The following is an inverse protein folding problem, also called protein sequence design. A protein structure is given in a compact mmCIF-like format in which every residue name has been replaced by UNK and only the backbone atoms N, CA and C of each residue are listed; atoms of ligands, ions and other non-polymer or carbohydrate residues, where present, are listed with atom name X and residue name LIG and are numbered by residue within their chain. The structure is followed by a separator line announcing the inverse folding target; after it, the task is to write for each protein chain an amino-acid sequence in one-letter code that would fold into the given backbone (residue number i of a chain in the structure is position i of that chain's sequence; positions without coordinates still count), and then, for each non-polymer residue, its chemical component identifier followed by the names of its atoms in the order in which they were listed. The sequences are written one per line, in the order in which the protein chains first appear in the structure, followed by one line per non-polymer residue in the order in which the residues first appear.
data_IF_362822998310
#
_entry.id   IF_362822998310
#
_cell.length_a   1.000
_cell.length_b   1.000
_cell.length_c   1.000
_cell.angle_alpha   90.00
_cell.angle_beta   90.00
_cell.angle_gamma   90.00
#
_symmetry.space_group_name_H-M   'P 1'
#
loop_
_entity.id
_entity.type
_entity.pdbx_description
1 polymer ?
#
# COMPACT_ATOMS: atom_id res chain seq x y z
N UNK A 1 -13.66 -34.38 -23.87
CA UNK A 1 -14.71 -34.30 -22.57
C UNK A 1 -13.59 -33.03 -21.91
N UNK A 2 -14.09 -31.50 -21.99
CA UNK A 2 -13.34 -30.61 -21.34
C UNK A 2 -14.61 -30.55 -19.89
N UNK A 3 -14.00 -30.16 -18.61
CA UNK A 3 -14.76 -29.85 -17.77
C UNK A 3 -15.47 -28.45 -17.69
N UNK A 4 -16.41 -28.11 -17.50
CA UNK A 4 -17.35 -27.27 -17.42
C UNK A 4 -16.80 -26.45 -16.22
N UNK A 5 -15.99 -25.75 -15.84
CA UNK A 5 -15.80 -24.56 -15.00
C UNK A 5 -14.57 -23.78 -15.29
N UNK A 6 -14.63 -22.68 -15.82
CA UNK A 6 -13.80 -21.62 -16.29
C UNK A 6 -14.89 -20.29 -17.27
N UNK A 7 -15.83 -20.05 -16.89
CA UNK A 7 -16.44 -18.96 -17.41
C UNK A 7 -15.65 -18.10 -16.27
N UNK A 8 -14.76 -17.45 -16.97
CA UNK A 8 -14.32 -15.61 -16.92
C UNK A 8 -15.38 -15.00 -16.02
N UNK A 9 -15.53 -14.36 -15.00
CA UNK A 9 -16.35 -13.86 -14.54
C UNK A 9 -15.76 -12.27 -14.05
N UNK A 10 -15.63 -11.70 -15.61
CA UNK A 10 -15.28 -10.46 -16.06
C UNK A 10 -15.92 -9.42 -16.27
N UNK A 11 -16.67 -8.91 -14.54
CA UNK A 11 -16.90 -7.32 -14.90
C UNK A 11 -16.15 -6.46 -13.54
N UNK A 12 -15.06 -6.07 -13.30
CA UNK A 12 -14.85 -5.21 -12.53
C UNK A 12 -15.36 -3.40 -13.08
N UNK A 13 -16.42 -3.73 -12.59
CA UNK A 13 -17.05 -2.30 -13.11
C UNK A 13 -16.42 -0.98 -12.32
N UNK A 14 -16.44 0.12 -12.60
CA UNK A 14 -15.31 0.92 -12.03
C UNK A 14 -15.96 1.20 -10.85
N UNK A 15 -15.15 1.49 -9.95
CA UNK A 15 -15.32 1.73 -8.69
C UNK A 15 -14.87 2.63 -8.08
N UNK A 16 -15.48 3.90 -7.35
CA UNK A 16 -14.78 5.32 -7.09
C UNK A 16 -15.72 5.11 -5.24
N UNK A 17 -14.84 4.92 -4.66
CA UNK A 17 -14.86 5.41 -3.11
C UNK A 17 -14.26 6.80 -2.43
N UNK A 18 -15.76 8.09 -1.99
CA UNK A 18 -15.56 9.06 -1.67
C UNK A 18 -15.54 9.22 -0.37
N UNK A 19 -14.70 9.83 0.18
CA UNK A 19 -14.52 10.19 1.97
C UNK A 19 -14.57 11.55 1.64
N UNK A 20 -15.08 12.03 2.56
CA UNK A 20 -15.49 14.01 2.66
C UNK A 20 -15.16 14.20 3.66
N UNK A 21 -14.82 15.60 4.31
CA UNK A 21 -15.37 16.72 5.41
C UNK A 21 -16.74 17.41 5.01
N UNK A 22 -17.25 17.95 5.61
CA UNK A 22 -18.25 18.78 5.79
C UNK A 22 -17.92 19.95 5.35
N UNK A 23 -18.38 20.52 4.63
CA UNK A 23 -18.11 21.91 3.89
C UNK A 23 -16.71 21.76 3.09
N UNK A 24 -16.58 20.76 2.45
CA UNK A 24 -15.46 20.65 1.25
C UNK A 24 -15.77 20.33 0.07
N UNK A 25 -17.00 20.80 0.01
CA UNK A 25 -17.70 20.24 -1.75
C UNK A 25 -17.94 19.06 -1.98
N UNK A 26 -17.30 18.13 -1.03
CA UNK A 26 -17.46 16.89 -1.29
C UNK A 26 -18.75 15.97 -1.99
N UNK A 27 -20.03 17.27 -1.59
CA UNK A 27 -21.62 16.40 -1.98
C UNK A 27 -21.32 16.84 -3.63
N UNK A 28 -21.25 18.39 -3.70
CA UNK A 28 -21.31 18.93 -5.59
C UNK A 28 -20.42 18.28 -6.11
N UNK A 29 -19.31 17.87 -5.93
CA UNK A 29 -18.12 17.09 -6.36
C UNK A 29 -18.79 15.28 -6.89
N UNK A 30 -19.08 15.22 -5.93
CA UNK A 30 -19.73 13.72 -5.74
C UNK A 30 -20.76 13.84 -6.88
N UNK A 31 -22.01 14.28 -6.94
CA UNK A 31 -23.24 14.83 -7.52
C UNK A 31 -23.10 14.74 -9.35
N UNK A 32 -21.68 15.90 -9.24
CA UNK A 32 -21.66 16.34 -10.88
C UNK A 32 -20.92 15.32 -11.79
N UNK A 33 -19.64 14.23 -10.55
CA UNK A 33 -19.28 13.54 -11.13
C UNK A 33 -20.19 12.05 -11.43
N UNK A 34 -20.80 11.95 -10.57
CA UNK A 34 -22.07 10.94 -10.94
C UNK A 34 -22.57 11.37 -12.35
N UNK A 35 -22.79 12.24 -12.12
CA UNK A 35 -23.72 12.50 -13.71
C UNK A 35 -22.68 12.55 -14.91
N UNK A 36 -21.54 12.95 -14.71
CA UNK A 36 -20.74 12.99 -15.94
C UNK A 36 -20.45 11.60 -16.18
N UNK A 37 -20.55 10.19 -15.46
CA UNK A 37 -19.81 8.94 -15.07
C UNK A 37 -21.27 8.37 -15.78
N UNK A 38 -22.29 9.09 -15.22
CA UNK A 38 -23.24 7.75 -15.66
C UNK A 38 -23.82 6.76 -14.52
N UNK A 39 -22.78 7.31 -12.98
CA UNK A 39 -23.03 6.25 -12.14
C UNK A 39 -24.36 6.75 -11.07
N UNK A 40 -24.41 5.14 -10.50
CA UNK A 40 -25.25 5.63 -9.26
C UNK A 40 -24.02 5.64 -8.16
N UNK A 41 -25.01 6.49 -7.29
CA UNK A 41 -24.45 6.95 -6.00
C UNK A 41 -24.90 6.17 -4.78
N UNK A 42 -24.24 5.33 -4.00
CA UNK A 42 -24.16 4.66 -2.65
C UNK A 42 -23.90 5.58 -1.79
N UNK A 43 -25.02 5.80 -1.05
CA UNK A 43 -24.53 6.45 0.68
C UNK A 43 -25.21 5.76 1.85
N UNK A 44 -24.81 5.97 3.03
CA UNK A 44 -25.68 5.47 4.15
C UNK A 44 -26.58 5.92 4.12
N UNK A 45 -27.49 6.96 3.66
CA UNK A 45 -28.84 6.86 4.16
C UNK A 45 -29.76 5.95 2.73
N UNK A 46 -28.72 5.61 1.53
CA UNK A 46 -29.63 4.47 0.81
C UNK A 46 -29.68 3.66 1.43
N UNK A 47 -28.05 2.93 2.12
CA UNK A 47 -28.48 2.29 2.37
C UNK A 47 -29.31 1.72 3.41
N UNK A 48 -29.19 2.57 4.54
CA UNK A 48 -30.13 2.38 5.90
C UNK A 48 -31.27 2.02 5.62
N UNK A 49 -32.22 2.59 4.18
CA UNK A 49 -33.55 3.14 3.74
C UNK A 49 -33.83 1.83 2.88
N UNK A 50 -33.12 1.10 1.86
CA UNK A 50 -33.14 0.34 1.12
C UNK A 50 -32.60 -1.24 1.32
N UNK A 51 -31.50 -1.13 1.98
CA UNK A 51 -31.10 -2.51 2.06
C UNK A 51 -31.09 -2.90 3.70
N UNK A 52 -30.94 -2.32 4.93
CA UNK A 52 -31.14 -2.79 5.78
C UNK A 52 -32.83 -2.52 6.13
N UNK A 53 -33.47 -1.94 5.86
CA UNK A 53 -34.65 -2.35 5.75
C UNK A 53 -36.03 -3.55 5.94
N UNK A 54 -34.83 -4.61 5.04
CA UNK A 54 -34.87 -5.81 4.96
C UNK A 54 -34.56 -6.89 5.87
N UNK A 55 -33.86 -6.56 6.54
CA UNK A 55 -32.77 -7.51 7.66
C UNK A 55 -32.53 -6.81 9.32
N UNK A 56 -33.48 -5.77 9.50
CA UNK A 56 -33.56 -4.82 10.69
C UNK A 56 -34.52 -4.52 10.99
N UNK A 57 -35.32 -4.64 11.83
CA UNK A 57 -36.31 -3.94 12.83
C UNK A 57 -36.08 -1.99 12.86
N UNK A 58 -37.08 -1.70 12.86
CA UNK A 58 -36.95 -0.62 13.20
C UNK A 58 -36.15 0.21 14.19
N UNK A 59 -36.23 -0.66 15.72
CA UNK A 59 -34.79 -0.56 16.65
C UNK A 59 -33.86 -0.61 15.95
N UNK A 60 -33.40 -1.40 15.53
CA UNK A 60 -31.94 -1.94 15.03
C UNK A 60 -31.50 -0.95 14.08
N UNK A 61 -32.34 -0.03 13.15
CA UNK A 61 -32.42 0.85 11.71
C UNK A 61 -31.55 2.04 12.30
N UNK A 62 -32.93 2.65 13.94
CA UNK A 62 -32.34 3.75 14.26
C UNK A 62 -30.85 3.43 15.22
N UNK A 63 -30.71 2.44 15.77
CA UNK A 63 -29.17 2.49 16.92
C UNK A 63 -28.42 2.32 15.78
N UNK A 64 -28.57 1.65 14.83
CA UNK A 64 -27.69 1.61 12.98
C UNK A 64 -27.23 3.24 12.87
N UNK A 65 -27.86 4.66 13.07
CA UNK A 65 -27.98 5.56 12.46
C UNK A 65 -27.40 6.23 13.75
N UNK A 66 -27.43 6.23 15.17
CA UNK A 66 -27.09 6.57 16.03
C UNK A 66 -25.20 6.28 16.51
N UNK A 67 -24.98 5.33 16.25
CA UNK A 67 -24.11 4.39 17.35
C UNK A 67 -23.48 3.55 16.04
N UNK A 68 -22.12 4.04 15.57
CA UNK A 68 -21.10 3.07 15.03
C UNK A 68 -20.86 1.32 15.40
N UNK A 69 -20.55 1.90 16.63
CA UNK A 69 -20.69 0.30 17.79
C UNK A 69 -21.79 -0.59 17.38
N UNK A 70 -23.00 -0.27 17.06
CA UNK A 70 -23.85 -1.40 16.70
C UNK A 70 -23.71 -1.81 15.42
N UNK A 71 -22.84 -1.26 14.57
CA UNK A 71 -22.69 -2.01 13.18
C UNK A 71 -21.75 -3.83 13.79
N UNK A 72 -21.51 -3.39 14.60
CA UNK A 72 -20.37 -4.62 15.50
C UNK A 72 -21.31 -5.87 15.91
N UNK A 73 -22.64 -5.52 16.04
CA UNK A 73 -23.58 -6.47 17.03
C UNK A 73 -23.82 -7.51 16.13
N UNK A 74 -24.62 -8.46 16.27
CA UNK A 74 -24.65 -9.17 15.47
C UNK A 74 -26.21 -8.95 15.25
N UNK A 75 -27.19 -9.50 13.84
CA UNK A 75 -28.60 -9.32 13.46
C UNK A 75 -28.91 -10.73 13.12
N UNK A 76 -30.01 -10.75 12.72
CA UNK A 76 -30.88 -12.11 12.87
C UNK A 76 -30.24 -12.64 11.69
N UNK A 77 -29.24 -12.61 10.86
CA UNK A 77 -28.81 -13.68 10.02
C UNK A 77 -27.03 -14.20 10.82
N UNK A 78 -27.08 -14.00 12.09
CA UNK A 78 -25.87 -14.36 12.99
C UNK A 78 -24.79 -13.92 12.44
N UNK A 79 -24.75 -12.77 11.75
CA UNK A 79 -23.29 -11.66 11.54
C UNK A 79 -23.95 -10.54 11.58
N UNK A 80 -22.45 -9.75 12.10
CA UNK A 80 -22.74 -8.60 12.12
C UNK A 80 -23.13 -7.56 11.21
N UNK A 81 -24.00 -6.67 11.53
CA UNK A 81 -24.39 -5.36 10.53
C UNK A 81 -23.22 -4.74 10.03
N UNK A 82 -21.82 -4.71 10.57
CA UNK A 82 -21.26 -4.50 9.65
C UNK A 82 -20.47 -5.67 8.25
N UNK A 83 -20.44 -6.73 9.09
CA UNK A 83 -20.25 -7.86 7.55
C UNK A 83 -21.87 -7.99 6.42
N UNK A 84 -22.65 -7.58 6.80
CA UNK A 84 -24.16 -7.50 6.19
C UNK A 84 -23.50 -6.17 4.96
N UNK A 85 -23.16 -5.16 5.58
CA UNK A 85 -22.99 -3.82 4.70
C UNK A 85 -21.47 -4.36 3.34
N UNK A 86 -20.47 -5.00 4.21
CA UNK A 86 -19.26 -5.28 3.21
C UNK A 86 -20.27 -6.15 2.73
N UNK A 87 -20.90 -7.11 2.82
CA UNK A 87 -21.56 -8.41 2.08
C UNK A 87 -22.29 -7.89 0.60
N UNK A 88 -22.80 -6.96 1.41
CA UNK A 88 -23.88 -6.18 0.13
C UNK A 88 -23.30 -5.28 -1.04
N UNK A 89 -22.18 -3.97 -0.47
CA UNK A 89 -21.55 -3.50 -1.14
C UNK A 89 -20.42 -4.58 -1.82
N UNK A 90 -20.03 -5.46 -1.62
CA UNK A 90 -19.37 -6.52 -2.66
C UNK A 90 -20.41 -7.18 -3.72
N UNK A 91 -21.57 -7.22 -3.23
CA UNK A 91 -21.92 -7.97 -4.42
C UNK A 91 -22.52 -6.96 -5.22
N UNK A 92 -23.14 -5.48 -4.39
CA UNK A 92 -23.34 -5.03 -5.80
C UNK A 92 -22.71 -4.28 -6.60
N UNK A 93 -20.74 -3.97 -6.11
CA UNK A 93 -19.99 -3.68 -6.99
C UNK A 93 -19.84 -4.54 -8.29
N UNK A 94 -19.95 -5.88 -7.87
CA UNK A 94 -19.43 -7.05 -9.12
C UNK A 94 -20.50 -6.99 -9.71
N UNK A 95 -21.67 -6.45 -9.53
CA UNK A 95 -22.68 -6.47 -10.89
C UNK A 95 -22.65 -5.13 -11.28
N UNK A 96 -22.21 -4.04 -10.86
CA UNK A 96 -22.18 -2.60 -11.82
C UNK A 96 -20.95 -1.87 -11.24
N UNK A 97 -21.13 -0.70 -11.67
CA UNK A 97 -19.99 0.02 -11.42
C UNK A 97 -21.16 1.56 -10.47
N UNK A 98 -20.05 2.06 -9.46
CA UNK A 98 -20.83 2.21 -8.35
C UNK A 98 -19.79 3.30 -8.22
N UNK A 99 -20.15 4.82 -7.65
CA UNK A 99 -19.94 5.55 -6.29
C UNK A 99 -19.88 5.46 -5.45
N UNK A 100 -19.13 4.95 -4.21
CA UNK A 100 -19.30 5.12 -3.23
C UNK A 100 -19.75 6.10 -1.51
N UNK A 101 -20.28 6.98 -0.70
CA UNK A 101 -19.52 7.94 -0.27
C UNK A 101 -19.88 7.46 1.45
N UNK A 102 -18.85 7.30 2.14
CA UNK A 102 -18.43 6.80 3.32
C UNK A 102 -17.97 5.61 3.30
N UNK A 103 -19.27 5.26 4.23
CA UNK A 103 -19.11 3.71 4.85
C UNK A 103 -17.90 2.92 5.16
N UNK A 104 -17.00 3.58 4.96
CA UNK A 104 -15.33 2.66 5.18
C UNK A 104 -15.24 2.24 3.53
N UNK A 105 -15.74 2.51 2.77
CA UNK A 105 -15.69 2.09 1.26
C UNK A 105 -14.28 1.81 0.95
N UNK A 106 -13.22 2.94 1.41
CA UNK A 106 -11.74 2.87 1.24
C UNK A 106 -10.93 1.96 1.47
N UNK A 107 -11.60 1.02 2.38
CA UNK A 107 -11.13 0.13 3.84
C UNK A 107 -11.43 -0.93 2.84
N UNK A 108 -12.94 -1.21 2.99
CA UNK A 108 -13.35 -2.31 2.41
C UNK A 108 -13.21 -3.10 1.27
N UNK A 109 -12.67 -1.81 0.10
CA UNK A 109 -12.28 -1.86 -0.94
C UNK A 109 -10.85 -1.83 -0.89
N UNK A 110 -9.48 -1.54 -0.33
CA UNK A 110 -8.78 -1.72 -0.08
C UNK A 110 -7.93 -2.43 -0.78
N UNK A 111 -8.44 -4.40 -0.91
CA UNK A 111 -7.86 -4.74 -1.85
C UNK A 111 -8.29 -4.92 -3.09
N UNK A 112 -8.88 -4.12 -3.71
CA UNK A 112 -9.69 -4.12 -5.32
C UNK A 112 -8.56 -3.25 -6.01
N UNK A 113 -7.85 -4.00 -7.21
CA UNK A 113 -7.03 -3.09 -7.92
C UNK A 113 -7.64 -2.18 -9.06
N UNK A 114 -9.00 -2.32 -8.75
CA UNK A 114 -10.43 -1.79 -9.91
C UNK A 114 -10.55 -0.44 -8.78
N UNK A 115 -10.64 -0.23 -7.85
CA UNK A 115 -11.45 0.85 -6.89
C UNK A 115 -10.71 1.77 -6.90
N UNK A 116 -11.20 3.01 -7.31
CA UNK A 116 -10.36 4.44 -6.90
C UNK A 116 -11.11 5.21 -5.82
N UNK A 117 -9.94 4.99 -4.59
CA UNK A 117 -10.29 6.12 -3.35
C UNK A 117 -9.52 7.28 -3.39
N UNK A 118 -10.87 8.24 -2.95
CA UNK A 118 -10.78 9.37 -3.01
C UNK A 118 -11.27 10.22 -1.51
N UNK A 119 -10.10 11.07 -1.42
CA UNK A 119 -10.58 12.15 0.09
C UNK A 119 -10.75 13.78 -0.38
N UNK A 120 -11.87 14.37 -0.29
CA UNK A 120 -12.36 15.45 -0.57
C UNK A 120 -12.12 16.62 0.69
N UNK A 121 -11.25 17.32 0.92
CA UNK A 121 -10.90 17.87 2.13
C UNK A 121 -10.99 19.79 1.86
N UNK A 122 -10.60 20.36 2.70
CA UNK A 122 -10.87 21.59 2.30
C UNK A 122 -10.55 22.38 3.84
N UNK A 123 -9.28 23.90 3.48
CA UNK A 123 -8.87 24.45 4.99
C UNK A 123 -9.99 24.37 5.96
N UNK A 124 -10.01 24.71 6.94
CA UNK A 124 -11.43 24.90 7.86
C UNK A 124 -11.67 26.08 7.77
N UNK A 125 -11.31 27.34 8.21
CA UNK A 125 -12.18 28.68 7.76
C UNK A 125 -12.45 28.50 6.81
N UNK A 126 -12.33 28.44 4.99
CA UNK A 126 -12.83 28.02 3.88
C UNK A 126 -13.91 26.85 4.41
N UNK A 127 -13.98 25.80 5.10
CA UNK A 127 -15.18 24.61 5.50
C UNK A 127 -16.19 25.98 6.67
N UNK A 128 -15.37 26.52 7.34
CA UNK A 128 -16.86 27.74 8.12
C UNK A 128 -17.36 28.41 7.37
N UNK A 129 -16.79 29.17 6.39
CA UNK A 129 -17.37 30.26 6.11
C UNK A 129 -18.91 29.76 4.75
N UNK A 130 -18.39 28.55 4.42
CA UNK A 130 -19.29 27.81 3.56
C UNK A 130 -20.58 26.99 4.45
N UNK A 131 -20.16 26.51 5.27
CA UNK A 131 -21.09 25.89 6.46
C UNK A 131 -22.14 26.98 6.76
N UNK A 132 -21.50 28.38 7.39
CA UNK A 132 -21.94 29.88 7.73
C UNK A 132 -23.02 29.98 6.64
N UNK A 133 -22.95 30.12 5.21
CA UNK A 133 -23.26 30.39 4.27
C UNK A 133 -24.61 29.40 3.52
N UNK A 134 -24.27 28.37 3.90
CA UNK A 134 -25.19 26.81 3.47
C UNK A 134 -26.29 26.69 4.82
N UNK A 135 -25.37 26.89 5.79
CA UNK A 135 -27.10 26.43 6.98
C UNK A 135 -27.29 27.87 7.49
N UNK A 136 -27.48 28.85 7.16
CA UNK A 136 -27.09 30.48 7.35
C UNK A 136 -26.57 30.42 9.29
N UNK A 137 -25.50 29.70 9.58
CA UNK A 137 -25.34 29.76 11.31
C UNK A 137 -24.05 30.62 11.53
N UNK A 138 -24.02 31.36 12.77
CA UNK A 138 -23.27 32.11 13.07
C UNK A 138 -21.33 31.13 12.87
N UNK A 139 -20.42 31.94 13.33
CA UNK A 139 -19.03 31.40 13.18
C UNK A 139 -18.97 30.18 14.15
N UNK A 140 -19.38 30.55 15.10
CA UNK A 140 -19.24 29.63 16.41
C UNK A 140 -20.51 28.14 16.27
N UNK A 141 -21.25 28.41 15.74
CA UNK A 141 -22.16 27.20 15.47
C UNK A 141 -21.76 26.43 14.62
N UNK A 142 -21.36 27.30 13.44
CA UNK A 142 -20.69 26.93 12.08
C UNK A 142 -19.42 25.70 12.27
N UNK A 143 -18.36 26.16 13.18
CA UNK A 143 -17.19 25.59 14.18
C UNK A 143 -17.25 24.10 14.59
N UNK A 144 -18.20 24.66 15.51
CA UNK A 144 -18.89 23.55 16.54
C UNK A 144 -19.85 21.80 15.81
N UNK A 145 -20.50 22.86 14.57
CA UNK A 145 -20.99 21.75 13.67
C UNK A 145 -20.01 20.89 13.22
N UNK A 146 -18.92 21.54 12.48
CA UNK A 146 -17.94 21.06 11.59
C UNK A 146 -16.93 20.10 12.29
N UNK A 147 -16.72 20.50 13.81
CA UNK A 147 -15.99 19.71 15.26
C UNK A 147 -16.84 18.50 14.99
N UNK A 148 -17.70 18.89 15.02
CA UNK A 148 -19.17 17.37 15.35
C UNK A 148 -19.13 16.19 14.19
N UNK A 149 -19.37 17.13 13.30
CA UNK A 149 -19.46 15.81 12.10
C UNK A 149 -17.75 15.39 11.75
N UNK A 150 -16.87 15.78 11.42
CA UNK A 150 -15.49 15.57 11.81
C UNK A 150 -15.15 14.20 12.86
N UNK A 151 -15.77 14.66 13.85
CA UNK A 151 -15.49 13.37 14.93
C UNK A 151 -16.80 12.51 15.05
N UNK A 152 -17.85 12.39 13.80
CA UNK A 152 -18.77 11.23 13.62
C UNK A 152 -18.06 10.28 12.82
N UNK A 153 -17.80 11.31 11.49
CA UNK A 153 -16.64 10.31 10.52
C UNK A 153 -15.61 9.43 11.27
N UNK A 154 -14.80 10.50 12.08
CA UNK A 154 -13.58 10.00 12.75
C UNK A 154 -13.91 8.34 13.75
N UNK A 155 -15.02 9.05 14.50
CA UNK A 155 -15.79 8.04 15.65
C UNK A 155 -15.76 6.95 14.83
N UNK A 156 -16.33 7.01 13.26
CA UNK A 156 -17.59 5.76 12.95
C UNK A 156 -16.20 4.92 12.16
N UNK A 157 -14.87 5.15 11.72
CA UNK A 157 -14.05 4.44 10.84
C UNK A 157 -13.26 3.96 12.12
N UNK A 158 -12.91 4.36 13.12
CA UNK A 158 -12.19 3.96 14.07
C UNK A 158 -12.95 3.11 15.12
N UNK A 159 -14.04 3.40 14.93
CA UNK A 159 -15.00 2.04 15.46
C UNK A 159 -15.21 0.98 14.97
N UNK A 160 -15.15 0.89 13.95
CA UNK A 160 -15.36 -0.14 13.15
C UNK A 160 -14.33 -0.58 12.77
N UNK A 161 -13.55 0.00 11.89
CA UNK A 161 -12.09 -0.86 11.24
C UNK A 161 -10.80 -0.37 11.89
N UNK A 162 -10.97 -0.02 13.21
CA UNK A 162 -9.73 0.40 13.60
C UNK A 162 -8.63 1.20 13.32
N UNK A 163 -9.12 2.00 12.15
CA UNK A 163 -8.17 2.64 11.37
C UNK A 163 -8.40 4.26 11.47
N UNK A 164 -7.26 4.89 10.86
CA UNK A 164 -7.72 6.90 11.34
C UNK A 164 -7.63 7.06 10.14
N UNK A 165 -8.99 7.74 9.86
CA UNK A 165 -9.91 8.11 8.95
C UNK A 165 -8.82 9.27 8.56
N UNK A 166 -8.55 9.71 9.29
CA UNK A 166 -7.33 11.11 8.62
C UNK A 166 -6.10 10.55 7.73
N UNK A 167 -5.84 9.56 7.94
CA UNK A 167 -4.67 8.71 7.31
C UNK A 167 -4.78 9.12 6.16
N UNK A 168 -3.66 9.72 5.41
CA UNK A 168 -3.58 9.73 3.91
C UNK A 168 -3.38 8.49 3.12
N UNK A 169 -2.65 7.16 3.74
CA UNK A 169 -2.31 6.39 2.90
C UNK A 169 -3.52 5.44 2.47
N UNK A 170 -4.95 5.58 3.38
CA UNK A 170 -6.12 5.19 2.88
C UNK A 170 -6.65 5.41 1.54
N UNK A 171 -6.37 6.25 1.49
CA UNK A 171 -6.78 7.30 -0.39
C UNK A 171 -5.71 7.33 -1.09
N UNK A 172 -5.89 6.86 -2.65
CA UNK A 172 -5.25 7.20 -3.47
C UNK A 172 -5.31 8.73 -3.75
N UNK A 173 -6.23 9.65 -3.84
CA UNK A 173 -6.15 10.65 -3.85
C UNK A 173 -6.69 11.64 -2.90
N UNK A 174 -6.22 12.55 -2.63
CA UNK A 174 -6.90 13.63 -1.59
C UNK A 174 -7.11 14.94 -2.41
N UNK A 175 -7.78 15.32 -2.70
CA UNK A 175 -8.31 16.78 -3.21
C UNK A 175 -8.90 17.85 -2.06
N UNK A 176 -7.83 18.89 -1.78
CA UNK A 176 -8.32 19.89 -1.12
C UNK A 176 -9.02 20.75 -1.92
N UNK A 177 -10.22 21.62 -1.45
CA UNK A 177 -10.78 22.40 -2.18
C UNK A 177 -11.09 23.54 -1.54
N UNK A 178 -10.00 24.09 -0.82
CA UNK A 178 -9.39 25.43 -0.40
C UNK A 178 -9.58 26.41 -1.90
N UNK A 179 -8.96 26.30 -2.67
CA UNK A 179 -8.46 26.77 -3.96
C UNK A 179 -9.44 25.92 -4.87
N UNK A 180 -9.33 24.97 -5.29
CA UNK A 180 -9.90 24.16 -6.36
C UNK A 180 -11.32 24.07 -6.38
N UNK A 181 -11.58 23.71 -7.43
CA UNK A 181 -13.09 24.24 -7.92
C UNK A 181 -14.13 23.02 -8.23
N UNK A 182 -15.24 22.62 -8.22
CA UNK A 182 -15.90 21.65 -8.28
C UNK A 182 -15.62 21.20 -9.83
N UNK A 183 -15.53 21.65 -10.78
CA UNK A 183 -15.13 21.54 -11.99
C UNK A 183 -13.70 20.65 -12.19
N UNK A 184 -12.18 21.54 -11.64
CA UNK A 184 -11.29 20.92 -12.00
C UNK A 184 -11.23 19.66 -11.36
N UNK A 185 -11.90 19.22 -9.93
CA UNK A 185 -12.11 18.59 -9.15
C UNK A 185 -12.72 17.20 -9.66
N UNK A 186 -13.70 17.45 -10.52
CA UNK A 186 -14.63 16.43 -11.49
C UNK A 186 -13.86 15.95 -12.59
N UNK A 187 -12.40 17.22 -13.43
CA UNK A 187 -11.75 16.99 -14.11
C UNK A 187 -10.46 15.71 -13.75
N UNK A 188 -10.20 15.93 -12.47
CA UNK A 188 -9.32 15.15 -12.48
C UNK A 188 -9.48 14.10 -12.13
N UNK A 189 -11.27 13.88 -10.86
CA UNK A 189 -11.20 12.53 -10.60
C UNK A 189 -11.93 11.80 -12.04
N UNK A 190 -12.40 12.20 -13.00
CA UNK A 190 -12.56 11.51 -14.10
C UNK A 190 -11.71 10.93 -15.14
N UNK A 191 -10.27 11.80 -15.04
CA UNK A 191 -9.66 11.42 -15.83
C UNK A 191 -8.70 10.43 -15.32
N UNK A 192 -8.74 10.33 -13.45
CA UNK A 192 -7.87 9.13 -13.35
C UNK A 192 -8.90 7.87 -13.13
N UNK A 193 -10.17 7.83 -12.78
CA UNK A 193 -11.13 6.93 -13.28
C UNK A 193 -11.22 6.58 -14.46
N UNK A 194 -11.13 7.13 -15.82
CA UNK A 194 -11.19 6.11 -17.15
C UNK A 194 -9.66 5.70 -17.48
N UNK A 195 -8.35 5.97 -16.63
CA UNK A 195 -6.92 6.03 -17.24
C UNK A 195 -6.48 4.73 -16.30
N UNK A 196 -7.83 4.03 -15.31
CA UNK A 196 -6.93 3.26 -14.11
C UNK A 196 -6.70 1.62 -14.53
N UNK A 197 -5.18 1.42 -14.35
CA UNK A 197 -4.73 0.36 -15.43
C UNK A 197 -4.85 -0.73 -14.18
N UNK A 198 -5.12 -0.29 -12.82
CA UNK A 198 -4.83 -1.29 -11.66
C UNK A 198 -3.37 -1.78 -11.58
N UNK A 199 -3.05 -1.72 -10.80
CA UNK A 199 -1.45 -1.90 -9.76
C UNK A 199 -1.65 -2.95 -9.27
N UNK A 200 -2.02 -4.54 -9.55
CA UNK A 200 -1.47 -5.32 -8.77
C UNK A 200 -0.48 -4.96 -7.92
N UNK A 201 -0.57 -5.24 -6.26
CA UNK A 201 0.82 -5.54 -5.43
C UNK A 201 1.71 -6.54 -5.88
N UNK A 202 2.78 -6.55 -6.45
CA UNK A 202 3.72 -6.52 -7.33
C UNK A 202 4.00 -7.99 -6.33
N UNK A 203 3.27 -9.01 -6.32
CA UNK A 203 3.80 -10.44 -5.60
C UNK A 203 5.25 -9.97 -6.10
N UNK A 204 5.91 -10.34 -5.00
CA UNK A 204 7.63 -10.32 -5.19
C UNK A 204 7.52 -11.57 -5.92
N UNK A 205 7.98 -11.21 -6.87
CA UNK A 205 8.42 -12.33 -8.29
C UNK A 205 9.16 -13.21 -7.65
N UNK A 206 7.83 -14.59 -7.63
CA UNK A 206 8.23 -15.70 -6.75
C UNK A 206 9.65 -16.16 -7.27
N UNK A 207 10.59 -16.50 -6.61
CA UNK A 207 11.89 -16.56 -7.09
C UNK A 207 11.63 -18.24 -7.52
N UNK A 208 11.38 -18.03 -8.68
CA UNK A 208 11.13 -19.75 -9.09
C UNK A 208 12.32 -19.40 -9.72
N UNK A 209 13.09 -20.82 -9.41
CA UNK A 209 14.41 -21.44 -9.07
C UNK A 209 14.19 -21.86 -10.57
N UNK A 210 14.05 -21.18 -11.88
CA UNK A 210 14.13 -21.82 -13.51
C UNK A 210 15.24 -20.90 -13.78
N UNK A 211 15.95 -21.86 -14.15
CA UNK A 211 17.55 -21.25 -14.53
C UNK A 211 18.26 -19.84 -14.50
N UNK A 212 19.47 -20.74 -13.36
CA UNK A 212 20.68 -19.81 -13.34
C UNK A 212 20.98 -19.15 -14.41
N UNK A 213 20.49 -17.63 -14.53
CA UNK A 213 20.68 -17.13 -15.69
C UNK A 213 22.76 -16.89 -15.43
N UNK A 214 22.90 -16.87 -16.47
CA UNK A 214 24.31 -16.63 -16.95
C UNK A 214 25.19 -15.51 -16.53
N UNK A 215 25.69 -15.61 -14.77
CA UNK A 215 26.06 -14.96 -14.23
C UNK A 215 27.50 -14.14 -14.97
N UNK A 216 27.35 -13.09 -15.14
CA UNK A 216 28.24 -11.89 -16.06
C UNK A 216 28.88 -11.46 -14.80
N UNK A 217 29.98 -11.75 -14.34
CA UNK A 217 30.95 -11.07 -13.49
C UNK A 217 31.51 -9.95 -14.12
N UNK A 218 31.66 -9.01 -13.32
CA UNK A 218 32.57 -7.55 -13.41
C UNK A 218 33.88 -7.83 -13.63
N UNK A 219 34.35 -8.80 -12.98
CA UNK A 219 35.68 -8.89 -13.10
C UNK A 219 36.29 -10.71 -12.92
N UNK A 220 37.37 -10.80 -14.04
CA UNK A 220 37.54 -12.04 -13.99
C UNK A 220 38.24 -12.91 -12.28
N UNK A 221 38.58 -12.18 -11.67
CA UNK A 221 38.73 -12.40 -10.30
C UNK A 221 37.38 -13.66 -9.56
N UNK A 222 36.11 -12.67 -9.62
CA UNK A 222 35.04 -13.31 -9.00
C UNK A 222 34.53 -14.56 -9.37
N UNK A 223 34.67 -14.52 -11.04
CA UNK A 223 34.68 -15.94 -12.04
C UNK A 223 35.20 -16.93 -11.66
N UNK A 224 36.82 -16.43 -11.28
CA UNK A 224 38.02 -17.55 -10.70
C UNK A 224 36.69 -17.67 -9.26
N UNK A 225 36.65 -16.95 -8.73
CA UNK A 225 36.04 -17.20 -6.82
C UNK A 225 35.02 -18.47 -7.33
N UNK A 226 34.25 -17.89 -8.08
CA UNK A 226 32.61 -18.81 -8.40
C UNK A 226 33.07 -20.03 -8.87
N UNK A 227 34.51 -20.16 -9.89
CA UNK A 227 34.80 -21.41 -9.91
C UNK A 227 34.96 -22.90 -9.04
N UNK A 228 35.58 -21.73 -7.96
CA UNK A 228 36.43 -22.83 -7.07
C UNK A 228 35.03 -23.20 -5.97
N UNK A 229 34.67 -22.36 -5.87
CA UNK A 229 33.19 -22.46 -4.86
C UNK A 229 32.54 -23.72 -5.24
N UNK A 230 31.90 -23.91 -6.93
CA UNK A 230 31.37 -24.70 -7.36
C UNK A 230 32.24 -26.26 -7.27
N UNK A 231 33.62 -26.50 -7.78
CA UNK A 231 34.63 -27.03 -7.09
C UNK A 231 34.40 -27.57 -6.28
N UNK A 232 33.88 -26.62 -5.31
CA UNK A 232 34.03 -27.72 -3.54
C UNK A 232 32.25 -27.60 -3.47
N UNK A 233 31.52 -27.35 -3.95
CA UNK A 233 30.02 -27.43 -3.99
C UNK A 233 29.32 -26.48 -2.91
N UNK A 234 30.11 -25.81 -3.07
CA UNK A 234 29.29 -24.38 -2.08
C UNK A 234 28.11 -23.73 -2.74
N UNK A 235 26.96 -23.85 -2.00
CA UNK A 235 26.22 -22.38 -2.62
C UNK A 235 26.46 -21.14 -2.49
N UNK A 236 26.10 -20.49 -3.65
CA UNK A 236 26.42 -19.10 -3.67
C UNK A 236 25.86 -18.31 -4.86
N UNK A 237 25.43 -17.07 -4.29
CA UNK A 237 25.00 -15.70 -4.93
C UNK A 237 25.62 -14.92 -5.49
N UNK A 238 25.70 -14.48 -6.35
CA UNK A 238 26.72 -13.15 -6.82
C UNK A 238 25.84 -11.81 -6.67
N UNK A 239 26.53 -10.92 -6.15
CA UNK A 239 25.48 -9.62 -5.53
C UNK A 239 24.21 -9.72 -5.59
N UNK A 240 24.35 -10.49 -4.18
CA UNK A 240 22.95 -11.08 -4.30
C UNK A 240 21.79 -9.67 -3.09
N UNK A 241 22.40 -8.53 -3.15
CA UNK A 241 21.54 -7.76 -2.59
C UNK A 241 22.68 -6.30 -2.08
N UNK A 242 22.35 -5.45 -2.82
CA UNK A 242 22.66 -3.82 -2.37
C UNK A 242 22.46 -3.26 -1.23
N UNK A 243 23.48 -2.73 -0.15
CA UNK A 243 23.36 -2.12 1.15
C UNK A 243 23.98 -0.32 1.19
N UNK A 244 22.37 0.42 0.80
CA UNK A 244 22.76 1.72 0.74
C UNK A 244 23.69 2.20 2.22
N UNK A 245 24.77 3.13 1.99
CA UNK A 245 25.54 2.91 3.39
C UNK A 245 25.85 4.68 3.63
N UNK A 246 25.39 5.48 2.62
CA UNK A 246 25.09 7.14 3.00
C UNK A 246 24.12 7.37 2.04
N UNK A 247 23.30 9.02 2.10
CA UNK A 247 22.47 9.32 1.71
C UNK A 247 23.30 10.85 1.72
N UNK A 248 22.34 12.00 0.52
CA UNK A 248 22.42 13.07 0.83
C UNK A 248 21.38 13.90 1.97
N UNK A 249 21.62 15.10 1.75
CA UNK A 249 20.55 15.73 2.46
C UNK A 249 18.80 15.37 2.48
N UNK A 250 18.69 15.18 1.14
CA UNK A 250 17.38 14.88 0.54
C UNK A 250 16.78 13.18 0.73
N UNK A 251 18.06 12.55 1.82
CA UNK A 251 17.89 11.13 1.26
C UNK A 251 17.94 9.62 0.41
N UNK A 252 18.40 10.73 -0.51
CA UNK A 252 18.95 9.97 -1.57
C UNK A 252 20.70 9.33 -1.56
N UNK A 253 20.62 7.91 -2.06
CA UNK A 253 21.82 6.93 -1.94
C UNK A 253 22.92 7.57 -2.26
N UNK A 254 23.98 8.29 -1.84
CA UNK A 254 25.12 8.50 -2.50
C UNK A 254 25.93 7.50 -2.07
N UNK A 255 26.09 7.01 -1.36
CA UNK A 255 26.88 5.67 -1.59
C UNK A 255 26.30 4.43 -1.11
N UNK A 256 26.39 3.17 -1.89
CA UNK A 256 25.87 1.89 -1.80
C UNK A 256 27.07 0.49 -1.65
N UNK A 257 26.78 -0.63 -0.94
CA UNK A 257 27.52 -1.47 -0.91
C UNK A 257 27.20 -2.58 -1.16
N UNK A 258 27.68 -3.06 -2.41
CA UNK A 258 27.07 -4.75 -2.88
C UNK A 258 28.57 -5.59 -2.65
N UNK A 259 27.85 -6.44 -1.85
CA UNK A 259 29.20 -6.89 -1.35
C UNK A 259 29.27 -8.25 -3.12
N UNK A 260 30.45 -9.18 -3.30
CA UNK A 260 30.72 -9.81 -4.61
C UNK A 260 29.47 -10.76 -4.50
N UNK A 261 29.46 -11.43 -3.42
CA UNK A 261 28.96 -13.16 -3.36
C UNK A 261 28.58 -12.91 -1.72
N UNK A 262 27.25 -14.28 -1.64
CA UNK A 262 26.96 -14.44 -0.69
C UNK A 262 26.85 -15.74 -0.64
N UNK A 263 27.17 -16.25 0.60
CA UNK A 263 27.56 -17.80 1.12
C UNK A 263 26.14 -18.72 2.11
N UNK A 264 24.56 -18.85 1.02
CA UNK A 264 23.45 -19.15 2.46
C UNK A 264 23.83 -19.73 3.48
N UNK A 265 24.68 -21.08 3.30
CA UNK A 265 25.03 -22.27 4.34
C UNK A 265 25.81 -21.61 5.22
N UNK A 266 26.58 -20.59 5.07
CA UNK A 266 27.03 -19.66 6.63
C UNK A 266 26.40 -18.24 6.66
N UNK A 267 25.45 -18.18 6.21
CA UNK A 267 25.07 -16.33 6.20
C UNK A 267 26.22 -15.50 6.61
N UNK A 268 26.80 -15.81 5.13
CA UNK A 268 28.12 -14.62 5.23
C UNK A 268 28.61 -13.98 3.88
N UNK A 269 28.09 -12.93 3.54
CA UNK A 269 29.04 -12.11 2.53
C UNK A 269 30.25 -12.21 2.39
N UNK A 270 30.92 -12.06 1.17
CA UNK A 270 32.18 -11.87 0.51
C UNK A 270 32.11 -11.48 -0.15
N UNK A 271 33.51 -9.88 -0.42
CA UNK A 271 33.94 -9.07 -0.77
C UNK A 271 35.17 -9.70 -1.47
N UNK A 272 35.66 -10.15 -2.39
CA UNK A 272 36.62 -9.88 -3.19
C UNK A 272 37.70 -8.41 -2.93
N UNK A 273 38.82 -8.68 -2.87
CA UNK A 273 39.81 -7.40 -2.64
C UNK A 273 41.22 -7.88 -3.35
N UNK A 274 41.59 -7.09 -4.08
CA UNK A 274 43.28 -7.02 -4.48
C UNK A 274 43.99 -6.82 -3.59
N UNK A 275 45.95 -7.05 -3.78
CA UNK A 275 46.53 -6.61 -2.96
C UNK A 275 46.92 -5.08 -2.80
N UNK A 276 46.75 -4.26 -3.75
CA UNK A 276 46.71 -3.07 -3.66
C UNK A 276 45.93 -2.41 -2.67
N UNK A 277 46.69 -1.46 -1.85
CA UNK A 277 46.85 -0.73 -0.51
C UNK A 277 45.40 0.17 -0.75
N UNK A 278 45.24 0.85 -1.98
CA UNK A 278 44.28 2.03 -1.63
C UNK A 278 43.11 1.60 -1.84
N UNK A 279 43.12 0.17 -2.56
CA UNK A 279 41.49 -0.71 -2.87
C UNK A 279 40.98 -0.84 -1.65
N UNK A 280 41.70 -1.92 -1.04
CA UNK A 280 41.83 -2.40 0.47
C UNK A 280 41.38 -1.37 1.75
N UNK A 281 41.71 0.29 1.87
CA UNK A 281 41.37 0.90 2.56
C UNK A 281 39.86 1.36 2.63
N UNK A 282 39.32 1.75 1.14
CA UNK A 282 38.36 2.16 1.08
C UNK A 282 37.33 0.93 0.77
N UNK A 283 37.41 -0.05 0.61
CA UNK A 283 36.61 -1.72 0.62
C UNK A 283 36.05 -1.36 2.36
N UNK A 284 37.51 -1.79 3.26
CA UNK A 284 37.17 -1.69 5.15
C UNK A 284 36.31 -0.24 5.25
N UNK A 285 36.58 0.87 4.82
CA UNK A 285 35.62 1.80 5.05
C UNK A 285 34.44 1.52 4.72
N UNK A 286 33.84 0.90 3.52
CA UNK A 286 32.65 0.71 2.93
C UNK A 286 31.81 -0.82 4.10
N UNK A 287 32.75 -1.20 4.54
CA UNK A 287 32.16 -2.65 4.98
C UNK A 287 32.08 -2.08 6.81
N UNK A 288 32.69 -1.31 6.98
CA UNK A 288 32.71 -0.68 8.47
C UNK A 288 31.48 0.06 8.99
N UNK A 289 31.42 0.98 7.27
CA UNK A 289 30.04 1.90 7.35
C UNK A 289 28.93 0.87 7.17
N UNK A 290 28.75 -0.02 6.70
CA UNK A 290 27.73 -1.42 6.80
C UNK A 290 27.52 -1.59 7.99
N UNK A 291 28.38 -2.53 8.67
CA UNK A 291 28.39 -2.91 9.82
C UNK A 291 27.80 -1.93 10.60
N UNK A 292 28.35 -0.68 10.74
CA UNK A 292 27.33 0.66 11.72
C UNK A 292 26.04 0.10 11.09
N UNK A 293 25.47 0.15 10.04
CA UNK A 293 24.38 0.95 9.66
C UNK A 293 23.47 -0.70 9.66
N UNK A 294 23.74 -1.61 9.03
CA UNK A 294 23.34 -3.03 9.71
C UNK A 294 24.06 -3.88 10.16
N UNK A 295 23.89 -3.91 11.97
CA UNK A 295 24.53 -4.84 12.84
C UNK A 295 24.03 -5.96 12.60
N UNK A 296 24.85 -7.16 12.40
CA UNK A 296 24.55 -8.50 12.17
C UNK A 296 25.05 -9.01 11.11
N UNK A 297 25.26 -8.13 9.92
CA UNK A 297 25.87 -8.38 8.68
C UNK A 297 26.93 -9.50 8.63
N UNK A 298 27.20 -10.82 8.77
CA UNK A 298 28.25 -11.00 8.54
C UNK A 298 29.41 -11.20 7.58
N UNK A 299 30.18 -9.78 6.95
CA UNK A 299 30.66 -10.03 5.70
C UNK A 299 32.05 -9.55 6.18
N UNK A 300 33.09 -10.86 5.18
CA UNK A 300 34.79 -11.16 4.99
C UNK A 300 35.23 -10.55 3.93
N UNK A 301 36.12 -10.00 3.87
CA UNK A 301 36.85 -8.93 3.01
C UNK A 301 38.04 -10.84 2.84
N UNK A 302 37.85 -10.68 1.39
CA UNK A 302 38.83 -12.26 0.89
C UNK A 302 39.70 -11.86 -0.34
N UNK A 303 41.17 -11.76 -0.19
CA UNK A 303 42.10 -11.61 -0.75
C UNK A 303 42.46 -12.59 -1.78
N UNK A 304 42.35 -12.22 -3.06
CA UNK A 304 42.74 -13.41 -4.28
C UNK A 304 43.52 -14.58 -4.16
N UNK A 305 44.68 -14.72 -3.22
CA UNK A 305 45.20 -15.64 -3.01
C UNK A 305 45.15 -16.22 -1.32
N UNK A 306 44.31 -15.94 -0.85
CA UNK A 306 43.82 -16.41 0.55
C UNK A 306 42.87 -17.06 0.65
N UNK A 307 42.29 -17.78 -0.34
CA UNK A 307 41.12 -18.94 -0.85
C UNK A 307 41.31 -20.00 -0.40
N UNK A 308 42.14 -20.89 -0.26
CA UNK A 308 42.73 -22.14 0.73
C UNK A 308 42.59 -21.83 1.89
N UNK A 309 42.91 -20.67 2.89
CA UNK A 309 42.96 -20.40 4.08
C UNK A 309 41.12 -19.97 4.28
N UNK A 310 40.50 -19.18 3.57
CA UNK A 310 39.09 -19.53 3.51
C UNK A 310 38.27 -20.46 3.50
N UNK A 311 38.64 -21.26 2.56
CA UNK A 311 38.07 -22.96 2.71
C UNK A 311 38.12 -23.87 3.91
N UNK A 312 39.52 -23.88 4.34
CA UNK A 312 39.69 -24.12 5.66
C UNK A 312 39.31 -23.40 6.94
N UNK A 313 38.87 -22.35 7.05
CA UNK A 313 38.03 -21.53 7.91
C UNK A 313 36.53 -21.85 7.88
N UNK A 314 36.13 -22.71 6.76
CA UNK A 314 34.59 -23.25 6.64
C UNK A 314 34.73 -24.41 6.79
N UNK A 315 35.78 -25.25 7.04
CA UNK A 315 35.96 -26.37 7.52
C UNK A 315 35.34 -27.31 6.27
N UNK A 316 35.70 -26.88 4.98
CA UNK A 316 36.39 -27.67 3.66
C UNK A 316 37.16 -28.71 3.73
N UNK A 317 37.61 -30.27 3.76
CA UNK A 317 38.93 -30.72 3.62
C UNK A 317 39.61 -30.85 2.56
N UNK A 318 40.81 -30.92 2.24
CA UNK A 318 41.55 -30.90 1.30
C UNK A 318 41.59 -32.70 1.07
N UNK A 319 40.72 -32.65 -0.29
CA UNK A 319 41.03 -34.53 -0.49
C UNK A 319 42.52 -34.40 -0.93
N UNK A 320 43.12 -35.03 -0.97
CA UNK A 320 44.64 -35.43 -0.80
C UNK A 320 45.01 -35.87 -2.58
#
# INVERSE_FOLDING_TARGET
MRRPDDQQREVTGLLITISRQTGSLGEEITRQLAKNLNLPVITRDSILNQWFAEVAGKHELHMLTESPAFFLTPSSLGISFAAILENKLKDYVSQQSAIIVGLGAQIIFAPDPSALHVKITAPPEVRINRVMQTHSLDKKDAERFLELTDRKHRRYISTIYKQDWSDPALYHLTLNTGLLSVDEAVALLRYAAQNRSGLSPAEPEAVTDHNRKPVVFKHPSEEEFATILDMHGIEWQYEPRTFPIKWDAEGNITLAFSPDFYLPRFDTYIELTTMDQKYVSEKKKKVQLLKKLYPGTNINIVFKNDFYSLARRFGLREES
#
